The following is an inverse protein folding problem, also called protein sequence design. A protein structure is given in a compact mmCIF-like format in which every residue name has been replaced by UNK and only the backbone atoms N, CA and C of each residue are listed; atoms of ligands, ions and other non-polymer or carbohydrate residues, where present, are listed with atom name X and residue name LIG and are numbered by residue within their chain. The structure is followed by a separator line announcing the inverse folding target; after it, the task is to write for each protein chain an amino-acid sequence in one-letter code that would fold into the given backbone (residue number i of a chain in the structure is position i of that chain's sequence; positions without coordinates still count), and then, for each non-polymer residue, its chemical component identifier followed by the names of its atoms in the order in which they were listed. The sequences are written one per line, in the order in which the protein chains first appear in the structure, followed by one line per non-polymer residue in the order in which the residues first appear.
data_IF_252260581571
#
_entry.id   IF_252260581571
#
_cell.length_a   1.000
_cell.length_b   1.000
_cell.length_c   1.000
_cell.angle_alpha   90.00
_cell.angle_beta   90.00
_cell.angle_gamma   90.00
#
_symmetry.space_group_name_H-M   'P 1'
#
loop_
_entity.id
_entity.type
_entity.pdbx_description
1 polymer ?
#
# COMPACT_ATOMS: atom_id res chain seq x y z
N UNK A 1 -6.18 6.39 10.55
CA UNK A 1 -4.82 6.98 9.40
C UNK A 1 -5.01 7.02 8.34
N UNK A 2 -4.63 8.34 7.25
CA UNK A 2 -4.77 8.18 5.89
C UNK A 2 -4.43 7.20 4.99
N UNK A 3 -4.95 6.10 4.62
CA UNK A 3 -4.36 5.34 3.66
C UNK A 3 -3.31 6.10 2.32
N UNK A 4 -2.19 6.09 2.06
CA UNK A 4 -1.83 6.58 1.15
C UNK A 4 -2.52 6.07 -0.13
N UNK A 5 -2.96 7.59 -1.21
CA UNK A 5 -3.26 7.14 -2.37
C UNK A 5 -2.73 6.27 -3.21
N UNK A 6 -3.62 5.20 -3.33
CA UNK A 6 -3.00 3.98 -4.41
C UNK A 6 -2.73 4.77 -5.59
N UNK A 7 -3.02 5.77 -6.38
CA UNK A 7 -2.81 5.99 -7.60
C UNK A 7 -1.32 6.42 -6.94
N UNK A 8 -0.53 7.21 -6.31
CA UNK A 8 0.12 7.43 -6.34
C UNK A 8 1.47 6.27 -5.98
N UNK A 9 1.14 5.36 -4.93
CA UNK A 9 1.54 3.94 -4.82
C UNK A 9 1.66 3.28 -6.28
N UNK A 10 1.00 3.63 -7.56
CA UNK A 10 0.44 2.90 -8.55
C UNK A 10 1.66 2.98 -9.40
N UNK A 11 1.91 4.76 -9.12
CA UNK A 11 2.78 5.43 -10.10
C UNK A 11 4.00 5.36 -10.32
N UNK A 12 4.87 5.36 -8.32
CA UNK A 12 5.83 5.02 -7.98
C UNK A 12 6.74 3.47 -8.55
N UNK A 13 5.53 2.48 -8.30
CA UNK A 13 5.85 1.35 -8.36
C UNK A 13 5.54 1.21 -10.00
N UNK A 14 5.09 1.79 -10.93
CA UNK A 14 5.49 1.80 -12.49
C UNK A 14 6.50 2.51 -12.71
N UNK A 15 6.92 3.75 -12.39
CA UNK A 15 8.75 4.13 -12.51
C UNK A 15 9.19 3.43 -12.00
N UNK A 16 9.59 2.44 -10.99
CA UNK A 16 10.44 1.47 -10.48
C UNK A 16 10.41 0.18 -11.71
N UNK A 17 9.29 0.17 -12.19
CA UNK A 17 9.74 -0.97 -13.35
C UNK A 17 9.53 -1.07 -14.63
N UNK A 18 9.43 0.31 -14.64
CA UNK A 18 9.80 1.31 -15.87
C UNK A 18 8.49 1.54 -16.94
N UNK A 19 6.96 0.47 -16.72
CA UNK A 19 5.77 1.19 -17.22
C UNK A 19 5.05 0.48 -16.34
N UNK A 20 3.80 1.07 -16.42
CA UNK A 20 2.69 0.47 -15.93
C UNK A 20 1.96 -1.07 -16.81
N UNK A 21 2.82 -1.00 -17.69
CA UNK A 21 2.11 -2.17 -18.55
C UNK A 21 3.53 -2.96 -18.04
N UNK A 22 4.40 -2.96 -17.77
CA UNK A 22 5.98 -3.62 -16.72
C UNK A 22 4.79 -4.62 -15.43
N UNK A 23 4.29 -2.86 -15.35
CA UNK A 23 4.03 -3.23 -13.26
C UNK A 23 2.24 -4.57 -13.60
N UNK A 24 2.01 -4.35 -14.58
CA UNK A 24 0.23 -5.04 -14.96
C UNK A 24 1.22 -6.61 -15.05
N UNK A 25 1.79 -6.88 -16.25
CA UNK A 25 2.90 -8.02 -16.11
C UNK A 25 3.35 -8.67 -15.17
N UNK A 26 4.15 -8.08 -14.17
CA UNK A 26 4.49 -8.74 -13.06
C UNK A 26 3.74 -8.86 -12.10
N UNK A 27 2.46 -7.57 -11.82
CA UNK A 27 1.57 -8.47 -11.00
C UNK A 27 0.78 -9.63 -11.40
N UNK A 28 0.58 -9.76 -12.42
CA UNK A 28 -0.01 -11.18 -13.37
C UNK A 28 -1.69 -10.83 -13.88
N UNK A 29 -1.61 -9.64 -14.10
CA UNK A 29 -2.79 -8.01 -14.14
C UNK A 29 -2.59 -8.20 -15.50
N UNK A 30 -4.00 -7.33 -16.01
CA UNK A 30 -4.20 -7.17 -17.25
C UNK A 30 -3.92 -5.71 -16.78
N UNK A 31 -3.33 -4.57 -18.42
CA UNK A 31 -3.19 -3.11 -18.63
C UNK A 31 -4.32 -1.81 -17.62
N UNK A 32 -5.39 -2.82 -18.33
CA UNK A 32 -6.51 -2.11 -17.93
C UNK A 32 -7.08 -1.70 -16.51
N UNK A 33 -6.47 -3.39 -15.86
CA UNK A 33 -6.81 -3.49 -14.33
C UNK A 33 -6.02 -2.30 -13.45
N UNK A 34 -4.96 -2.27 -14.19
CA UNK A 34 -3.92 -0.73 -13.03
C UNK A 34 -4.67 0.55 -13.50
N UNK A 35 -4.67 0.88 -14.42
CA UNK A 35 -5.73 1.64 -14.93
C UNK A 35 -7.15 2.41 -14.14
N UNK A 36 -7.90 1.03 -14.25
CA UNK A 36 -9.38 1.15 -13.76
C UNK A 36 -8.53 1.27 -11.86
N UNK A 37 -8.14 1.14 -10.89
CA UNK A 37 -7.57 0.79 -9.79
C UNK A 37 -7.35 2.74 -9.92
N UNK A 38 -6.42 3.57 -10.41
CA UNK A 38 -6.45 4.77 -11.00
C UNK A 38 -7.32 5.71 -10.92
N UNK A 39 -8.40 5.29 -11.52
CA UNK A 39 -9.60 5.40 -11.60
C UNK A 39 -10.58 5.53 -10.49
N UNK A 40 -10.18 4.85 -9.53
CA UNK A 40 -10.88 5.05 -7.87
C UNK A 40 -11.78 3.51 -8.14
N UNK A 41 -11.43 2.64 -9.13
CA UNK A 41 -11.68 0.94 -9.03
C UNK A 41 -11.19 0.31 -7.38
N UNK A 42 -12.69 0.34 -6.99
CA UNK A 42 -12.10 -0.95 -5.61
C UNK A 42 -10.42 -2.10 -5.70
N UNK A 43 -9.81 -1.90 -4.88
CA UNK A 43 -8.10 -2.54 -5.06
C UNK A 43 -8.35 -3.53 -3.73
N UNK A 44 -7.64 -4.81 -4.11
CA UNK A 44 -8.12 -5.75 -2.36
C UNK A 44 -6.75 -5.06 -2.17
N UNK A 45 -6.70 -5.53 -0.65
CA UNK A 45 -5.62 -4.90 0.27
C UNK A 45 -4.38 -5.76 0.05
N UNK A 46 -4.73 -6.92 -0.37
CA UNK A 46 -3.20 -8.23 -0.95
C UNK A 46 -3.16 -7.14 -2.17
N UNK A 47 -3.77 -6.53 -2.96
CA UNK A 47 -3.09 -6.27 -4.18
C UNK A 47 -2.76 -4.96 -4.03
N UNK A 48 -3.28 -3.81 -3.38
CA UNK A 48 -2.20 -2.72 -3.17
C UNK A 48 -0.99 -2.81 -2.42
N UNK A 49 -0.93 -4.14 -1.47
CA UNK A 49 0.32 -4.13 -0.74
C UNK A 49 0.97 -5.03 -1.78
N UNK A 50 0.88 -5.85 -2.56
CA UNK A 50 2.01 -5.86 -3.62
C UNK A 50 2.24 -4.85 -4.50
N UNK A 51 1.69 -3.68 -4.92
CA UNK A 51 1.70 -2.83 -5.71
C UNK A 51 2.81 -1.72 -4.59
N UNK A 52 2.63 -1.42 -2.97
CA UNK A 52 3.25 -0.70 -2.54
C UNK A 52 4.77 -1.44 -2.31
N UNK A 53 4.83 -2.70 -2.17
CA UNK A 53 6.12 -3.34 -2.57
C UNK A 53 7.36 -3.58 -3.37
N UNK A 54 6.29 -3.40 -4.82
CA UNK A 54 6.76 -3.15 -5.62
C UNK A 54 7.72 -1.60 -5.95
N UNK A 55 7.25 -0.55 -5.29
CA UNK A 55 7.41 0.31 -5.38
C UNK A 55 8.49 0.67 -4.36
N UNK A 56 8.65 -0.10 -3.48
CA UNK A 56 10.05 -0.52 -2.62
C UNK A 56 9.21 0.16 -1.05
N UNK A 57 7.94 0.67 -1.23
CA UNK A 57 7.73 0.57 0.02
C UNK A 57 7.18 -0.29 0.72
N UNK A 58 7.85 -0.82 1.77
CA UNK A 58 7.92 -2.28 2.31
C UNK A 58 7.11 -2.57 3.64
N UNK A 59 7.47 -0.50 4.53
CA UNK A 59 7.02 -0.93 5.85
C UNK A 59 5.34 -0.61 5.40
N UNK A 60 4.96 -0.04 4.60
CA UNK A 60 3.97 0.42 3.88
C UNK A 60 2.99 -0.95 3.01
N UNK A 61 3.66 -1.62 2.35
CA UNK A 61 3.33 -3.17 2.23
C UNK A 61 2.78 -3.55 3.49
N UNK A 62 3.39 -3.76 4.72
CA UNK A 62 3.04 -4.79 5.77
C UNK A 62 2.16 -3.95 6.40
N UNK A 63 2.24 -2.74 6.68
CA UNK A 63 0.69 -1.54 7.23
C UNK A 63 -0.37 -2.02 6.53
N UNK A 64 -0.38 -2.04 4.76
CA UNK A 64 -1.55 -1.94 4.72
C UNK A 64 -2.21 -3.55 4.60
N UNK A 65 -1.62 -4.61 4.35
CA UNK A 65 -1.54 -6.04 4.62
C UNK A 65 -2.53 -6.15 6.30
N UNK A 66 -1.60 -6.07 7.30
CA UNK A 66 -2.33 -6.16 8.68
C UNK A 66 -3.32 -5.38 8.70
N UNK A 67 -3.64 -3.97 8.62
CA UNK A 67 -5.00 -3.04 7.94
C UNK A 67 -5.92 -3.85 7.92
N UNK A 68 -5.74 -4.11 6.22
CA UNK A 68 -6.44 -5.01 5.36
C UNK A 68 -7.48 -6.26 5.92
N UNK A 69 -6.70 -7.02 6.56
CA UNK A 69 -7.03 -8.60 7.68
C UNK A 69 -7.58 -7.66 8.93
N UNK A 70 -7.17 -6.68 9.69
CA UNK A 70 -8.28 -6.34 10.26
C UNK A 70 -9.29 -5.97 9.87
N UNK A 71 -9.64 -4.94 8.97
CA UNK A 71 -10.59 -4.76 8.54
C UNK A 71 -11.60 -5.94 7.97
N UNK A 72 -11.29 -6.78 7.48
CA UNK A 72 -11.96 -8.18 7.22
C UNK A 72 -12.70 -9.26 8.25
N UNK A 73 -12.15 -9.06 9.67
CA UNK A 73 -12.48 -9.63 10.41
C UNK A 73 -13.88 -8.87 11.01
N UNK A 74 -15.11 -9.35 11.38
CA UNK A 74 -16.26 -9.28 11.96
C UNK A 74 -16.14 -8.75 13.80
N UNK A 75 -16.71 -7.78 14.20
CA UNK A 75 -17.04 -7.17 14.87
C UNK A 75 -18.09 -8.37 16.04
N UNK A 76 -18.85 -8.59 15.12
CA UNK A 76 -20.20 -9.58 15.33
C UNK A 76 -19.51 -11.26 16.37
N UNK A 77 -18.45 -11.23 15.87
CA UNK A 77 -18.37 -12.73 16.20
C UNK A 77 -16.87 -12.46 16.84
N UNK A 78 -17.03 -13.06 18.53
CA UNK A 78 -16.51 -12.72 19.59
C UNK A 78 -14.87 -13.30 19.09
N UNK A 79 -14.64 -14.47 18.32
CA UNK A 79 -12.69 -14.79 17.99
C UNK A 79 -12.42 -14.15 17.36
N UNK A 80 -13.21 -13.62 15.89
CA UNK A 80 -12.75 -12.53 14.78
C UNK A 80 -12.44 -10.58 15.76
N UNK A 81 -13.26 -10.96 16.61
CA UNK A 81 -13.44 -9.42 17.19
C UNK A 81 -12.19 -8.94 17.94
N UNK A 82 -11.70 -10.70 18.71
CA UNK A 82 -10.71 -10.53 19.99
C UNK A 82 -9.09 -10.64 19.04
N UNK A 83 -9.59 -11.45 17.66
CA UNK A 83 -7.97 -11.35 16.85
C UNK A 83 -8.25 -10.04 15.73
N UNK A 84 -9.09 -9.11 15.46
CA UNK A 84 -9.09 -7.70 15.39
C UNK A 84 -8.14 -6.77 16.33
N UNK A 85 -8.78 -7.18 17.31
CA UNK A 85 -8.24 -5.87 18.56
C UNK A 85 -6.68 -6.41 18.55
N UNK A 86 -6.43 -7.45 18.42
CA UNK A 86 -4.79 -8.08 18.05
C UNK A 86 -4.21 -7.50 17.18
N UNK A 87 -4.32 -7.48 15.86
CA UNK A 87 -3.94 -7.03 15.20
C UNK A 87 -3.89 -5.52 15.01
N UNK A 88 -4.90 -4.92 15.44
CA UNK A 88 -4.66 -3.63 15.64
C UNK A 88 -3.69 -2.80 16.54
N UNK A 89 -3.68 -3.68 17.30
CA UNK A 89 -2.46 -4.06 18.68
C UNK A 89 -1.34 -3.87 17.89
N UNK A 90 -0.72 -4.77 17.61
CA UNK A 90 0.29 -4.71 16.46
C UNK A 90 0.77 -3.67 15.10
N UNK A 91 -0.55 -3.51 14.73
CA UNK A 91 -0.39 -2.19 13.66
C UNK A 91 0.13 -1.16 14.52
N UNK A 92 -0.33 -0.56 15.60
CA UNK A 92 -0.36 -0.02 16.14
C UNK A 92 1.51 0.26 16.75
N UNK A 93 1.46 -0.86 17.52
CA UNK A 93 3.30 -0.85 17.76
C UNK A 93 4.09 -0.99 16.73
N UNK A 94 3.99 -1.00 15.57
CA UNK A 94 4.99 -1.07 14.28
C UNK A 94 5.84 0.16 14.48
N UNK A 95 6.85 0.41 14.26
CA UNK A 95 7.70 1.96 14.41
C UNK A 95 7.05 2.74 13.11
N UNK A 96 7.33 4.03 13.03
CA UNK A 96 6.84 4.80 11.80
C UNK A 96 7.13 4.48 10.89
N UNK A 97 6.90 4.25 9.69
CA UNK A 97 6.78 3.74 8.36
C UNK A 97 8.38 5.11 7.74
N UNK A 98 9.15 4.00 7.86
CA UNK A 98 10.60 4.92 7.45
C UNK A 98 10.41 5.38 5.87
N UNK A 99 9.63 4.44 5.16
CA UNK A 99 9.32 5.24 3.74
C UNK A 99 8.88 6.28 3.61
N UNK A 100 7.89 7.22 4.90
CA UNK A 100 7.23 8.42 4.72
C UNK A 100 8.26 9.38 5.16
N UNK A 101 9.49 8.82 5.90
CA UNK A 101 10.92 10.01 5.98
C UNK A 101 11.31 10.43 4.90
N UNK A 102 11.61 8.96 3.91
CA UNK A 102 12.77 8.93 3.09
C UNK A 102 11.78 9.88 1.72
N UNK A 103 10.75 9.67 1.60
CA UNK A 103 10.16 10.62 0.80
C UNK A 103 9.93 11.79 1.12
N UNK A 104 10.30 12.59 2.04
CA UNK A 104 10.72 13.75 2.73
C UNK A 104 11.44 14.35 2.36
N UNK A 105 12.90 13.18 2.71
CA UNK A 105 14.16 14.12 2.40
C UNK A 105 14.44 13.93 1.07
N UNK A 106 14.16 13.04 0.21
CA UNK A 106 14.00 13.14 -1.03
C UNK A 106 13.58 14.08 -2.30
N UNK A 107 12.90 14.74 -1.61
CA UNK A 107 12.31 15.96 -2.07
C UNK A 107 12.75 17.40 -2.02
N UNK A 108 13.76 17.08 -1.44
CA UNK A 108 14.16 18.46 -0.66
C UNK A 108 15.80 19.37 -2.12
N UNK A 109 15.97 18.45 -2.57
CA UNK A 109 17.22 18.60 -3.76
C UNK A 109 17.27 18.93 -4.47
N UNK A 110 15.86 19.69 -5.03
CA UNK A 110 15.72 20.28 -6.05
C UNK A 110 15.28 21.68 -6.29
N UNK A 111 15.94 22.68 -5.70
CA UNK A 111 15.72 23.84 -5.80
C UNK A 111 16.71 25.05 -4.71
N UNK A 112 17.92 24.91 -5.75
CA UNK A 112 19.33 26.03 -5.44
C UNK A 112 19.63 26.37 -6.53
N UNK A 113 19.34 27.47 -7.23
CA UNK A 113 19.23 28.15 -8.60
C UNK A 113 21.08 28.60 -8.37
#
# INVERSE_FOLDING_TARGET
MPMPDLRKTIELAAAKVGSQRALAKLLGDQDSTISAFKKGRPCSYQKHAQIAAVAGLKDRAVRILMAGMAESLSDDIEHEAAAKVGLVAMLNALPPSTDDVDAARTGRVGNGS
#
